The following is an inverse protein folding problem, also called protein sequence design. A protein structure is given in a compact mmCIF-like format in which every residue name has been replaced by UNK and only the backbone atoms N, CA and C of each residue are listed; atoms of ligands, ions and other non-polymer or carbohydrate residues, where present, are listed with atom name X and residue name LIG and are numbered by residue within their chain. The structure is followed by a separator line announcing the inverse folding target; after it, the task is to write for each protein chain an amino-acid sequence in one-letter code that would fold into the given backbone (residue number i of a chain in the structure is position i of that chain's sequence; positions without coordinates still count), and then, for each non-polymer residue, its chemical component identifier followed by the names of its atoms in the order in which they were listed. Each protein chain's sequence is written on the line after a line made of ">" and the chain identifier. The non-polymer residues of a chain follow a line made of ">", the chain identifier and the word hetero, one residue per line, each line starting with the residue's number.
data_IF_550753724618
#
_entry.id   IF_550753724618
#
_cell.length_a   1.000
_cell.length_b   1.000
_cell.length_c   1.000
_cell.angle_alpha   90.00
_cell.angle_beta   90.00
_cell.angle_gamma   90.00
#
_symmetry.space_group_name_H-M   'P 1'
#
loop_
_entity.id
_entity.type
_entity.pdbx_description
1 polymer ?
#
# COMPACT_ATOMS: atom_id res chain seq x y z
N UNK A 1 -12.98 0.73 10.74
CA UNK A 1 -13.85 -0.10 10.94
C UNK A 1 -12.86 -1.21 11.12
N UNK A 2 -12.80 -2.24 12.00
CA UNK A 2 -11.80 -3.28 12.32
C UNK A 2 -12.60 -4.56 11.47
N UNK A 3 -11.85 -4.94 10.41
CA UNK A 3 -12.44 -6.16 9.57
C UNK A 3 -11.40 -7.08 9.49
N UNK A 4 -11.53 -8.69 9.16
CA UNK A 4 -10.23 -9.72 8.51
C UNK A 4 -10.35 -9.04 6.94
N UNK A 5 -11.01 -8.39 6.43
CA UNK A 5 -11.45 -8.02 4.93
C UNK A 5 -10.82 -6.53 5.05
N UNK A 6 -9.30 -6.59 5.27
CA UNK A 6 -8.54 -5.63 5.38
C UNK A 6 -7.13 -5.39 3.79
N UNK A 7 -7.24 -6.32 3.26
CA UNK A 7 -6.37 -6.47 2.14
C UNK A 7 -6.67 -5.44 1.21
N UNK A 8 -6.63 -3.97 1.73
CA UNK A 8 -7.12 -2.51 0.86
C UNK A 8 -5.69 -1.67 0.34
N UNK A 9 -5.59 -0.98 -0.07
CA UNK A 9 -4.89 0.33 -0.69
C UNK A 9 -5.48 1.27 -0.92
N UNK A 10 -5.15 2.15 -0.61
CA UNK A 10 -5.12 3.60 -0.63
C UNK A 10 -4.44 4.42 -1.42
N UNK A 11 -4.75 5.50 -2.33
CA UNK A 11 -4.01 5.43 -3.56
C UNK A 11 -4.38 7.47 -3.38
N UNK A 12 -3.29 8.13 -2.88
CA UNK A 12 -3.47 9.67 -3.25
C UNK A 12 -2.56 10.24 -4.67
N UNK A 13 -2.93 10.34 -5.75
CA UNK A 13 -2.10 11.33 -6.42
C UNK A 13 -2.58 12.90 -6.47
N UNK A 14 -1.38 13.49 -6.90
CA UNK A 14 -1.38 15.15 -7.01
C UNK A 14 -1.90 15.68 -7.92
N UNK A 15 -2.77 16.61 -8.41
CA UNK A 15 -3.58 16.58 -9.60
C UNK A 15 -2.41 17.32 -10.67
N UNK A 16 -1.20 17.43 -10.67
CA UNK A 16 -0.21 17.13 -11.13
C UNK A 16 0.00 16.40 -12.81
N UNK A 17 -0.61 15.13 -11.98
CA UNK A 17 -1.05 13.65 -12.62
C UNK A 17 -1.88 14.07 -13.66
N UNK A 18 -3.06 14.79 -13.55
CA UNK A 18 -4.02 15.05 -14.87
C UNK A 18 -3.49 16.11 -15.49
N UNK A 19 -2.45 16.75 -14.90
CA UNK A 19 -2.67 17.87 -16.38
C UNK A 19 -1.50 17.62 -17.17
N UNK A 20 -0.40 16.59 -16.61
CA UNK A 20 1.06 16.84 -17.43
C UNK A 20 1.22 15.29 -17.66
N UNK A 21 0.32 14.10 -17.75
CA UNK A 21 1.00 12.94 -18.07
C UNK A 21 1.97 12.23 -16.89
N UNK A 22 2.44 13.25 -15.71
CA UNK A 22 3.89 12.83 -15.61
C UNK A 22 3.65 11.67 -14.93
N UNK A 23 4.62 11.26 -14.65
CA UNK A 23 4.90 9.60 -14.41
C UNK A 23 5.93 10.02 -13.30
N UNK A 24 5.07 9.82 -11.95
CA UNK A 24 5.65 10.78 -10.82
C UNK A 24 6.76 9.35 -9.94
N UNK A 25 7.73 9.94 -8.83
CA UNK A 25 8.06 8.36 -8.12
C UNK A 25 7.01 7.92 -7.05
N UNK A 26 6.71 6.57 -6.70
CA UNK A 26 5.37 6.31 -5.86
C UNK A 26 6.32 5.61 -4.40
N UNK A 27 5.56 6.47 -3.59
CA UNK A 27 6.32 6.33 -2.30
C UNK A 27 4.95 5.23 -1.76
N UNK A 28 5.30 4.23 -1.61
CA UNK A 28 4.52 3.08 -0.59
C UNK A 28 4.99 2.97 0.82
N UNK A 29 3.71 3.25 1.81
CA UNK A 29 3.87 3.38 2.80
C UNK A 29 2.94 2.03 3.72
N UNK A 30 3.70 1.24 4.80
CA UNK A 30 3.32 0.23 5.27
C UNK A 30 2.89 0.04 6.58
N UNK A 31 1.39 0.28 7.02
CA UNK A 31 0.51 1.61 7.64
C UNK A 31 0.10 -0.05 8.30
N UNK A 32 0.01 -0.60 9.50
CA UNK A 32 0.14 -1.20 10.49
C UNK A 32 -1.15 -1.05 11.87
N UNK A 33 -1.97 0.19 11.26
CA UNK A 33 -3.49 0.16 11.93
C UNK A 33 -4.81 0.06 10.93
N UNK A 34 -5.25 -0.71 11.28
CA UNK A 34 -6.73 -1.31 10.48
C UNK A 34 -7.51 -0.21 11.31
N UNK A 35 -8.05 0.80 10.15
CA UNK A 35 -9.21 1.85 10.33
C UNK A 35 -8.46 3.09 10.47
N UNK A 36 -7.09 3.29 10.34
CA UNK A 36 -5.98 4.51 10.71
C UNK A 36 -5.40 5.03 9.39
N UNK A 37 -5.65 5.10 8.20
CA UNK A 37 -5.13 4.96 7.15
C UNK A 37 -5.06 6.29 6.64
N UNK A 38 -6.18 7.39 7.29
CA UNK A 38 -6.53 8.72 7.57
C UNK A 38 -5.42 9.60 8.59
N UNK A 39 -4.93 8.61 9.58
CA UNK A 39 -4.09 8.89 10.17
C UNK A 39 -2.45 9.64 9.65
N UNK A 40 -2.25 8.68 9.09
CA UNK A 40 -1.33 9.00 7.92
C UNK A 40 -1.61 10.22 7.31
N UNK A 41 -0.45 11.61 7.16
CA UNK A 41 -1.09 12.76 5.90
C UNK A 41 -0.77 12.61 4.82
N UNK A 42 -1.13 11.17 4.00
CA UNK A 42 -0.42 11.04 3.10
C UNK A 42 -0.92 12.26 1.87
N UNK A 43 -2.20 13.03 1.90
CA UNK A 43 -2.30 13.89 1.07
C UNK A 43 -1.57 15.00 1.37
N UNK A 44 -1.15 15.26 2.13
CA UNK A 44 0.29 16.15 2.68
C UNK A 44 1.58 15.80 1.55
N UNK A 45 1.78 14.72 2.48
CA UNK A 45 2.91 14.11 1.38
C UNK A 45 3.12 14.17 -0.17
N UNK A 46 1.67 13.62 -0.35
CA UNK A 46 1.18 13.60 -1.78
C UNK A 46 2.06 15.18 -2.41
N UNK A 47 1.13 16.00 -2.01
CA UNK A 47 0.90 17.46 -2.72
C UNK A 47 2.19 18.20 -2.35
N UNK A 48 2.50 18.17 -1.27
CA UNK A 48 4.10 18.80 -0.88
C UNK A 48 5.42 18.33 -1.71
N UNK A 49 5.20 16.79 -1.98
CA UNK A 49 6.41 16.13 -2.19
C UNK A 49 6.40 16.17 -3.85
N UNK A 50 5.07 16.81 -4.64
CA UNK A 50 4.77 16.17 -5.74
C UNK A 50 5.05 14.96 -6.15
N UNK A 51 4.67 13.57 -4.80
CA UNK A 51 4.61 11.81 -5.92
C UNK A 51 3.19 11.40 -5.23
N UNK A 52 2.96 10.23 -5.68
CA UNK A 52 2.05 9.38 -5.74
C UNK A 52 2.28 8.14 -4.41
N UNK A 53 1.38 8.80 -3.64
CA UNK A 53 1.47 8.23 -1.88
C UNK A 53 0.24 6.65 -2.13
N UNK A 54 1.28 5.92 -2.02
CA UNK A 54 0.06 4.37 -1.85
C UNK A 54 0.42 3.79 0.07
N UNK A 55 -0.69 3.77 0.56
CA UNK A 55 -1.12 2.96 1.25
C UNK A 55 -1.33 1.96 1.40
N UNK A 56 -0.58 0.79 1.74
CA UNK A 56 -1.42 -0.62 1.92
C UNK A 56 -1.18 -1.16 3.74
N UNK A 57 -2.42 -2.08 3.56
CA UNK A 57 -3.10 -2.40 4.88
C UNK A 57 -2.48 -4.20 4.46
N UNK A 58 -2.27 -4.79 5.69
CA UNK A 58 -1.95 -6.31 5.39
C UNK A 58 -2.45 -7.17 6.66
N UNK A 59 -2.43 -8.31 6.75
CA UNK A 59 -3.12 -8.90 7.96
C UNK A 59 -2.37 -8.94 9.20
N UNK A 60 -2.10 -8.50 10.44
CA UNK A 60 -1.80 -8.37 11.31
C UNK A 60 -1.50 -9.42 12.56
N UNK A 61 -0.56 -9.80 13.52
CA UNK A 61 -1.20 -10.34 14.84
C UNK A 61 -1.11 -11.76 14.04
N UNK A 62 -2.07 -12.51 14.92
CA UNK A 62 -1.96 -13.95 14.65
C UNK A 62 -2.75 -14.08 12.97
N UNK A 63 -3.72 -13.13 12.30
CA UNK A 63 -4.42 -13.31 11.55
C UNK A 63 -2.62 -13.56 10.06
N UNK A 64 -1.98 -12.31 10.44
CA UNK A 64 -0.68 -12.37 9.81
C UNK A 64 0.62 -13.09 9.72
N UNK A 65 0.95 -13.71 11.25
CA UNK A 65 1.85 -14.43 11.42
C UNK A 65 2.16 -15.82 12.04
N UNK A 66 0.71 -15.91 12.27
CA UNK A 66 0.59 -17.68 13.09
C UNK A 66 1.70 -18.46 12.32
N UNK A 67 1.91 -19.42 12.71
CA UNK A 67 3.21 -20.19 12.20
C UNK A 67 3.07 -21.43 13.34
N UNK A 68 3.09 -22.69 12.56
CA UNK A 68 3.14 -24.14 13.42
C UNK A 68 4.09 -24.52 12.98
N UNK A 69 5.55 -24.31 12.27
CA UNK A 69 6.81 -24.63 12.01
C UNK A 69 6.15 -25.35 10.41
N UNK A 70 5.07 -25.47 10.05
CA UNK A 70 4.72 -26.88 8.90
C UNK A 70 4.21 -26.20 8.21
N UNK A 71 4.00 -26.94 6.91
CA UNK A 71 2.95 -26.56 5.69
C UNK A 71 1.36 -26.05 5.58
N UNK A 72 1.39 -26.51 6.84
CA UNK A 72 -0.48 -26.44 7.35
C UNK A 72 -0.57 -24.94 7.60
N UNK A 73 0.77 -24.38 8.55
CA UNK A 73 0.87 -23.23 8.71
C UNK A 73 2.11 -22.27 9.04
N UNK A 74 2.48 -21.95 7.47
CA UNK A 74 4.18 -21.88 7.55
C UNK A 74 4.17 -20.35 8.14
N UNK A 75 3.23 -19.43 8.29
CA UNK A 75 3.21 -18.08 8.54
C UNK A 75 3.67 -17.10 7.65
N UNK A 76 3.90 -15.87 8.22
CA UNK A 76 4.48 -14.69 7.00
C UNK A 76 3.32 -14.11 6.59
N UNK A 77 2.39 -14.66 6.38
CA UNK A 77 1.02 -14.10 5.42
C UNK A 77 0.76 -12.20 4.82
N UNK A 78 1.04 -12.04 6.33
CA UNK A 78 1.47 -10.56 6.36
C UNK A 78 1.92 -9.73 5.17
N UNK A 79 3.88 -10.60 5.73
CA UNK A 79 4.54 -10.10 4.08
C UNK A 79 4.20 -10.79 3.02
N UNK A 80 3.58 -12.17 2.89
CA UNK A 80 3.03 -11.97 1.25
C UNK A 80 2.07 -10.90 1.02
N UNK A 81 1.13 -10.32 1.84
CA UNK A 81 0.22 -9.81 1.58
C UNK A 81 0.82 -8.52 0.75
N UNK A 82 1.94 -7.83 1.99
CA UNK A 82 2.80 -6.85 1.73
C UNK A 82 3.72 -7.08 -0.02
N UNK A 83 4.15 -8.38 0.09
CA UNK A 83 4.56 -9.10 -1.70
C UNK A 83 3.41 -8.65 -2.66
N UNK A 84 2.20 -9.11 -2.63
CA UNK A 84 1.25 -9.01 -3.27
C UNK A 84 1.14 -7.54 -3.77
N UNK A 85 0.44 -6.91 -2.73
CA UNK A 85 0.54 -5.20 -2.81
C UNK A 85 1.22 -5.03 -3.46
N UNK A 86 2.40 -5.06 -3.42
CA UNK A 86 3.86 -4.54 -4.03
C UNK A 86 4.03 -5.04 -5.78
N UNK A 87 3.82 -6.41 -6.11
CA UNK A 87 3.48 -6.29 -7.30
C UNK A 87 2.42 -5.83 -7.94
N UNK A 88 1.33 -5.35 -7.34
CA UNK A 88 -0.14 -4.98 -7.93
C UNK A 88 0.17 -3.68 -8.49
N UNK A 89 0.76 -3.18 -7.34
CA UNK A 89 1.56 -1.09 -7.31
C UNK A 89 2.44 -1.30 -8.73
N UNK A 90 3.36 -2.17 -8.68
CA UNK A 90 4.56 -2.39 -9.92
C UNK A 90 3.39 -2.37 -11.39
N UNK A 91 2.32 -3.44 -10.96
CA UNK A 91 1.38 -3.65 -12.50
C UNK A 91 0.77 -2.99 -12.85
N UNK A 92 0.28 -2.25 -12.01
CA UNK A 92 -1.23 -0.85 -12.44
C UNK A 92 -0.89 0.43 -11.81
N UNK A 93 0.44 1.04 -11.35
CA UNK A 93 -0.13 2.18 -10.54
C UNK A 93 0.37 3.55 -11.50
N UNK A 94 0.58 3.17 -12.98
CA UNK A 94 1.00 3.71 -13.84
C UNK A 94 -0.44 4.13 -14.43
N UNK A 95 -1.41 3.50 -14.39
CA UNK A 95 -3.03 4.42 -14.37
C UNK A 95 -3.39 5.61 -13.52
N UNK A 96 -2.25 5.33 -12.48
CA UNK A 96 -2.51 6.79 -11.61
C UNK A 96 -1.33 7.75 -11.40
N UNK A 97 -0.69 7.82 -12.11
CA UNK A 97 0.28 8.98 -12.71
C UNK A 97 1.62 8.23 -11.88
N UNK A 98 1.73 7.17 -11.51
CA UNK A 98 3.55 6.51 -11.00
C UNK A 98 3.82 5.96 -11.37
N UNK A 99 5.56 6.49 -11.60
CA UNK A 99 6.61 5.29 -12.19
C UNK A 99 6.13 4.07 -11.34
N UNK A 100 6.14 3.05 -12.26
CA UNK A 100 6.34 1.34 -11.14
C UNK A 100 8.26 1.42 -11.05
N UNK A 101 8.91 2.08 -11.81
CA UNK A 101 10.19 1.94 -11.64
C UNK A 101 10.96 2.60 -10.77
N UNK A 102 10.49 3.61 -9.75
CA UNK A 102 10.61 4.95 -8.95
C UNK A 102 10.22 5.15 -7.63
#
# INVERSE_FOLDING_TARGET
>A
MMSEDCLTLDIYAPNSTIVNQSSLPVLVFLYSSPGYSSAFAADVLCTVGDVVVVVINFRQGMLGFFSLGSEAASGNYGLFDQQMALQWIAKYIHSFGGDPKR
#
